data_IF_809056043535
#
_entry.id   IF_809056043535
#
_cell.length_a   1.000
_cell.length_b   1.000
_cell.length_c   1.000
_cell.angle_alpha   90.00
_cell.angle_beta   90.00
_cell.angle_gamma   90.00
#
_symmetry.space_group_name_H-M   'P 1'
#
loop_
_entity.id
_entity.type
_entity.pdbx_description
1 polymer ?
#
# COMPACT_ATOMS: atom_id res chain seq x y z
N UNK A 1 -7.91 -20.69 -37.98
CA UNK A 1 -7.02 -21.89 -37.57
C UNK A 1 -6.82 -21.88 -36.31
N UNK A 2 -6.68 -22.43 -35.42
CA UNK A 2 -6.21 -22.81 -34.20
C UNK A 2 -5.40 -21.84 -33.25
N UNK A 3 -4.47 -21.70 -33.99
CA UNK A 3 -3.72 -20.74 -33.60
C UNK A 3 -4.37 -18.93 -33.82
N UNK A 4 -5.53 -18.87 -34.56
CA UNK A 4 -5.75 -17.36 -33.95
C UNK A 4 -6.81 -17.43 -33.26
N UNK A 5 -7.33 -18.30 -32.86
CA UNK A 5 -8.68 -18.90 -31.64
C UNK A 5 -7.87 -19.05 -30.53
N UNK A 6 -6.65 -19.58 -30.30
CA UNK A 6 -5.71 -19.77 -29.50
C UNK A 6 -5.50 -18.39 -28.86
N UNK A 7 -4.66 -17.31 -30.16
CA UNK A 7 -4.37 -16.08 -29.88
C UNK A 7 -5.90 -14.83 -29.20
N UNK A 8 -6.80 -15.07 -29.97
CA UNK A 8 -8.33 -14.45 -29.41
C UNK A 8 -8.18 -14.89 -27.98
N UNK A 9 -8.19 -15.97 -27.56
CA UNK A 9 -8.73 -16.07 -26.43
C UNK A 9 -7.53 -16.19 -25.02
N UNK A 10 -6.24 -15.66 -25.68
CA UNK A 10 -5.61 -15.34 -25.07
C UNK A 10 -5.36 -13.71 -24.79
N UNK A 11 -5.58 -12.76 -25.66
CA UNK A 11 -6.17 -11.77 -25.36
C UNK A 11 -7.26 -11.46 -25.11
N UNK A 12 -8.45 -12.07 -24.89
CA UNK A 12 -9.66 -12.11 -24.28
C UNK A 12 -9.77 -12.50 -22.63
N UNK A 13 -8.36 -13.09 -22.40
CA UNK A 13 -8.28 -13.47 -21.20
C UNK A 13 -7.20 -12.20 -20.28
N UNK A 14 -6.32 -11.26 -21.11
CA UNK A 14 -5.70 -10.78 -20.98
C UNK A 14 -7.03 -9.22 -20.68
N UNK A 15 -7.38 -9.48 -21.28
CA UNK A 15 -8.63 -7.87 -21.67
C UNK A 15 -9.46 -8.10 -20.14
N UNK A 16 -9.33 -9.47 -19.41
CA UNK A 16 -10.52 -9.70 -18.33
C UNK A 16 -9.80 -9.85 -17.36
N UNK A 17 -8.47 -9.56 -16.95
CA UNK A 17 -7.84 -10.14 -15.82
C UNK A 17 -8.15 -8.69 -15.25
N UNK A 18 -8.50 -9.25 -13.84
CA UNK A 18 -8.88 -8.22 -12.54
C UNK A 18 -8.12 -8.57 -11.45
N UNK A 19 -7.44 -7.49 -11.09
CA UNK A 19 -6.46 -7.78 -9.86
C UNK A 19 -6.83 -6.34 -8.71
N UNK A 20 -7.33 -6.77 -7.56
CA UNK A 20 -7.07 -5.68 -6.97
C UNK A 20 -5.99 -4.97 -6.58
N UNK A 21 -5.80 -3.53 -5.88
CA UNK A 21 -4.46 -2.86 -5.80
C UNK A 21 -3.68 -3.24 -4.70
N UNK A 22 -4.58 -3.36 -3.63
CA UNK A 22 -4.15 -4.30 -2.42
C UNK A 22 -3.17 -5.24 -2.46
N UNK A 23 -3.71 -6.14 -3.73
CA UNK A 23 -2.99 -7.74 -4.03
C UNK A 23 -1.98 -7.55 -4.24
N UNK A 24 -1.70 -6.72 -5.34
CA UNK A 24 -0.04 -6.10 -6.08
C UNK A 24 0.68 -5.55 -5.54
N UNK A 25 0.25 -4.77 -4.07
CA UNK A 25 0.90 -4.02 -3.03
C UNK A 25 1.96 -5.21 -2.24
N UNK A 26 0.80 -6.32 -1.65
CA UNK A 26 1.50 -7.37 -1.03
C UNK A 26 2.15 -8.40 -1.63
N UNK A 27 1.87 -8.66 -2.88
CA UNK A 27 2.63 -9.33 -3.84
C UNK A 27 4.19 -8.78 -4.40
N UNK A 28 4.03 -7.11 -4.93
CA UNK A 28 5.07 -6.57 -4.78
C UNK A 28 6.33 -6.25 -3.44
N UNK A 29 5.87 -5.90 -3.28
CA UNK A 29 6.29 -5.91 -1.25
C UNK A 29 7.36 -7.04 -0.86
N UNK A 30 6.22 -8.16 -1.33
CA UNK A 30 7.36 -9.70 -0.85
C UNK A 30 8.30 -9.61 -1.72
N UNK A 31 8.16 -9.21 -3.64
CA UNK A 31 9.28 -9.23 -3.98
C UNK A 31 10.41 -8.02 -3.77
N UNK A 32 10.07 -6.60 -3.05
CA UNK A 32 11.47 -6.22 -2.89
C UNK A 32 11.64 -6.57 -1.30
N UNK A 33 11.34 -7.31 -0.68
CA UNK A 33 12.26 -7.54 0.27
C UNK A 33 12.44 -9.01 0.14
N UNK A 34 13.03 -9.79 -1.05
CA UNK A 34 14.20 -10.32 -1.97
C UNK A 34 15.27 -9.63 -1.69
N UNK A 35 14.72 -8.00 -2.58
CA UNK A 35 15.96 -7.44 -3.36
C UNK A 35 16.57 -6.37 -2.06
N UNK A 36 16.25 -6.35 -0.63
CA UNK A 36 16.16 -5.17 0.19
C UNK A 36 16.44 -5.60 1.68
N UNK A 37 17.10 -6.01 2.45
CA UNK A 37 16.61 -6.22 3.50
C UNK A 37 16.72 -5.36 4.38
N UNK A 38 16.57 -3.98 4.17
CA UNK A 38 16.09 -2.41 4.47
C UNK A 38 14.45 -2.15 5.40
N UNK A 39 13.82 -3.06 3.95
CA UNK A 39 12.67 -3.10 4.11
C UNK A 39 12.21 -3.87 4.50
N UNK A 40 10.89 -2.96 5.89
CA UNK A 40 10.32 -3.29 6.65
C UNK A 40 8.63 -3.12 6.91
N UNK A 41 7.82 -4.33 6.85
CA UNK A 41 6.07 -4.12 6.94
C UNK A 41 5.80 -3.90 8.11
N UNK A 42 4.72 -3.14 8.32
CA UNK A 42 4.20 -2.81 9.85
C UNK A 42 2.32 -2.77 9.52
N UNK A 43 1.29 -3.85 10.05
CA UNK A 43 0.15 -4.31 10.02
C UNK A 43 -0.29 -3.79 11.62
N UNK A 44 -1.76 -3.10 11.79
CA UNK A 44 -2.16 -2.84 12.59
C UNK A 44 -3.69 -3.92 12.56
N UNK A 45 -3.22 -5.18 12.90
CA UNK A 45 -3.97 -6.29 13.08
C UNK A 45 -5.20 -6.31 11.77
N UNK A 46 -4.49 -5.77 10.80
CA UNK A 46 -5.15 -6.32 9.59
C UNK A 46 -4.15 -6.66 8.01
N UNK A 47 -3.43 -7.73 8.48
CA UNK A 47 -2.47 -7.87 7.84
C UNK A 47 -3.11 -9.16 6.60
N UNK A 48 -3.75 -9.45 6.93
CA UNK A 48 -4.67 -10.34 5.51
C UNK A 48 -5.25 -9.49 4.82
N UNK A 49 -6.10 -8.63 5.30
CA UNK A 49 -7.26 -7.88 4.70
C UNK A 49 -6.45 -6.60 3.66
N UNK A 50 -5.13 -5.82 4.00
CA UNK A 50 -4.14 -5.31 3.46
C UNK A 50 -3.21 -6.39 2.41
N UNK A 51 -3.34 -7.62 2.96
CA UNK A 51 -2.02 -8.20 1.96
C UNK A 51 -0.82 -8.25 2.73
N UNK A 52 0.09 -7.23 3.38
CA UNK A 52 0.85 -7.67 3.85
C UNK A 52 1.03 -8.68 4.46
N UNK A 53 0.39 -9.64 4.77
CA UNK A 53 0.62 -10.86 5.23
C UNK A 53 1.73 -11.73 4.36
N UNK A 54 1.32 -11.64 3.02
CA UNK A 54 2.07 -12.15 1.60
C UNK A 54 3.47 -11.72 2.26
N UNK A 55 3.76 -10.62 2.91
CA UNK A 55 5.43 -10.31 3.28
C UNK A 55 5.36 -10.90 4.47
N UNK A 56 4.71 -11.20 5.13
CA UNK A 56 4.67 -11.25 6.65
C UNK A 56 5.06 -12.78 6.39
N UNK A 57 4.61 -13.76 5.77
CA UNK A 57 4.87 -15.51 5.39
C UNK A 57 6.47 -15.27 5.12
N UNK A 58 7.18 -14.55 4.56
CA UNK A 58 8.35 -14.80 3.80
C UNK A 58 9.17 -14.17 4.62
N UNK A 59 9.13 -13.06 5.32
CA UNK A 59 10.17 -12.56 6.10
C UNK A 59 9.42 -12.59 7.63
N UNK A 60 9.34 -12.94 8.41
CA UNK A 60 8.21 -12.66 9.93
C UNK A 60 8.97 -11.76 10.74
N UNK A 61 10.72 -11.54 10.58
CA UNK A 61 11.19 -11.13 11.61
C UNK A 61 11.34 -9.70 10.70
N UNK A 62 11.02 -9.18 9.92
CA UNK A 62 10.51 -7.93 9.61
C UNK A 62 9.29 -7.69 9.20
N UNK A 63 8.64 -8.47 9.81
CA UNK A 63 7.11 -7.84 9.85
C UNK A 63 6.50 -7.51 11.42
N UNK A 64 6.22 -6.44 11.35
CA UNK A 64 5.65 -6.10 12.71
C UNK A 64 3.80 -5.70 13.23
N UNK A 65 3.36 -7.00 13.55
CA UNK A 65 2.05 -6.58 14.02
C UNK A 65 1.72 -5.59 15.69
N UNK A 66 1.45 -4.29 15.26
CA UNK A 66 1.54 -3.85 16.30
C UNK A 66 -0.17 -3.87 17.12
N UNK A 67 -1.06 -4.65 16.80
CA UNK A 67 -2.72 -4.53 17.08
C UNK A 67 -3.57 -3.21 16.81
N UNK A 68 -4.55 -2.93 17.06
CA UNK A 68 -5.19 -2.52 16.74
C UNK A 68 -4.73 -0.35 17.03
N UNK A 69 -3.73 -0.13 16.68
CA UNK A 69 -2.96 1.03 17.37
C UNK A 69 -2.18 1.74 16.36
N UNK A 70 -3.11 2.40 15.45
CA UNK A 70 -2.77 3.03 14.01
C UNK A 70 -1.48 3.83 14.70
N UNK A 71 -2.11 4.76 15.34
CA UNK A 71 -1.14 5.72 15.75
C UNK A 71 0.01 5.28 15.58
N UNK A 72 0.58 4.20 17.20
CA UNK A 72 1.34 3.92 17.94
C UNK A 72 2.56 3.29 16.17
N UNK A 73 1.56 2.92 15.47
CA UNK A 73 1.79 1.98 13.99
C UNK A 73 3.01 3.43 13.36
N UNK A 74 2.38 4.20 13.66
CA UNK A 74 3.33 5.37 12.56
C UNK A 74 4.32 6.04 13.31
N UNK A 75 4.46 6.09 14.82
CA UNK A 75 5.53 6.24 15.40
C UNK A 75 6.96 5.07 15.53
N UNK A 76 6.00 3.77 15.54
CA UNK A 76 6.73 2.59 15.30
C UNK A 76 7.67 3.08 13.58
N UNK A 77 7.17 2.98 12.60
CA UNK A 77 7.37 3.66 11.37
C UNK A 77 8.33 4.75 11.55
N UNK A 78 8.11 5.80 12.05
CA UNK A 78 9.07 6.74 12.12
C UNK A 78 10.33 6.21 12.94
N UNK A 79 10.31 5.67 13.95
CA UNK A 79 11.43 5.16 14.62
C UNK A 79 12.55 4.43 13.37
N UNK A 80 12.21 3.61 13.02
CA UNK A 80 12.35 2.48 11.83
C UNK A 80 13.18 3.45 10.68
N UNK A 81 12.09 4.47 10.26
CA UNK A 81 13.13 4.99 9.16
C UNK A 81 14.28 5.73 9.63
N UNK A 82 14.26 6.67 11.03
CA UNK A 82 15.54 7.23 11.57
C UNK A 82 16.34 6.30 11.71
N UNK A 83 16.33 5.09 11.77
CA UNK A 83 17.13 4.26 11.62
C UNK A 83 17.58 3.80 10.61
N UNK A 84 17.60 4.29 9.74
CA UNK A 84 17.68 3.64 8.05
C UNK A 84 17.39 2.12 7.19
N UNK A 85 15.62 1.79 8.39
CA UNK A 85 14.87 1.19 7.74
C UNK A 85 14.15 1.58 6.41
N UNK A 86 13.39 0.81 5.56
CA UNK A 86 12.55 1.36 4.95
C UNK A 86 10.88 1.05 5.12
N UNK A 87 10.28 1.59 6.28
CA UNK A 87 8.85 1.20 6.80
C UNK A 87 7.88 1.17 5.44
N UNK A 88 7.20 0.00 5.40
CA UNK A 88 5.82 0.15 4.34
C UNK A 88 4.76 -0.21 5.61
N UNK A 89 4.05 1.07 6.42
CA UNK A 89 3.09 0.58 7.27
C UNK A 89 1.90 0.95 6.57
N UNK A 90 0.77 -0.41 6.73
CA UNK A 90 -0.67 -0.52 6.21
C UNK A 90 -1.48 -0.79 6.80
N UNK A 91 -2.52 -0.37 6.93
CA UNK A 91 -4.20 -0.14 6.96
C UNK A 91 -4.56 0.02 6.58
N UNK A 92 -6.27 0.04 6.81
CA UNK A 92 -7.37 1.11 5.66
C UNK A 92 -6.96 2.35 5.99
N UNK A 93 -7.71 3.14 4.43
CA UNK A 93 -7.08 4.19 4.33
C UNK A 93 -8.06 5.34 5.43
N UNK A 94 -9.19 4.97 5.90
CA UNK A 94 -9.52 5.58 7.49
C UNK A 94 -9.23 5.75 8.16
N UNK A 95 -8.01 4.53 8.73
CA UNK A 95 -7.49 4.88 9.87
C UNK A 95 -6.23 5.26 9.75
N UNK A 96 -5.24 5.10 8.63
CA UNK A 96 -3.90 5.76 8.26
C UNK A 96 -4.56 7.35 8.35
N UNK A 97 -5.24 7.88 7.15
CA UNK A 97 -5.59 9.49 6.64
C UNK A 97 -6.39 9.90 7.92
N UNK A 98 -7.54 9.06 8.81
CA UNK A 98 -8.46 9.48 9.88
C UNK A 98 -7.71 9.51 11.00
N UNK A 99 -7.52 8.59 11.29
CA UNK A 99 -7.28 7.95 12.97
C UNK A 99 -5.82 8.59 13.26
N UNK A 100 -4.89 8.35 12.38
CA UNK A 100 -3.16 7.92 12.42
C UNK A 100 -2.52 9.90 12.15
N UNK A 101 -3.76 10.57 11.36
CA UNK A 101 -3.35 11.48 11.01
C UNK A 101 -2.15 12.75 11.09
N UNK A 102 -2.19 12.62 12.71
CA UNK A 102 -1.40 14.22 13.86
C UNK A 102 0.29 13.00 13.56
N UNK A 103 0.11 11.85 13.51
CA UNK A 103 1.62 11.04 13.82
C UNK A 103 2.25 10.87 12.31
N UNK A 104 1.27 11.08 11.57
CA UNK A 104 1.80 10.55 10.21
C UNK A 104 2.24 12.25 9.82
N UNK A 105 1.49 13.63 10.11
CA UNK A 105 2.09 15.08 10.08
C UNK A 105 3.05 15.39 10.65
N UNK A 106 3.47 15.02 12.44
CA UNK A 106 4.34 15.48 12.86
C UNK A 106 5.33 14.55 12.93
N UNK A 107 5.21 13.11 13.12
CA UNK A 107 6.39 12.57 13.60
C UNK A 107 7.17 11.81 11.86
N UNK A 108 6.38 12.00 10.85
CA UNK A 108 7.25 11.22 9.60
C UNK A 108 7.38 12.52 8.81
N UNK A 109 6.18 13.16 8.47
CA UNK A 109 6.47 14.07 7.03
C UNK A 109 7.51 15.32 7.98
N UNK A 110 6.79 16.36 9.08
CA UNK A 110 7.59 17.07 9.34
C UNK A 110 9.24 17.03 9.46
N UNK A 111 9.26 15.76 10.24
CA UNK A 111 11.17 15.11 9.94
C UNK A 111 11.58 15.18 8.59
N UNK A 112 10.76 14.98 7.37
CA UNK A 112 10.78 14.18 6.22
C UNK A 112 11.34 12.94 6.00
N UNK A 113 10.77 12.21 7.02
CA UNK A 113 11.80 10.98 6.80
C UNK A 113 10.83 9.51 6.07
N UNK A 114 11.65 8.82 5.68
CA UNK A 114 11.39 7.80 4.84
C UNK A 114 10.49 6.63 5.17
N UNK A 115 8.85 7.12 5.32
CA UNK A 115 8.14 6.15 5.34
C UNK A 115 7.37 6.18 4.53
N UNK A 116 7.02 4.40 3.93
CA UNK A 116 5.53 4.90 2.99
C UNK A 116 4.51 3.97 3.92
N UNK A 117 3.49 4.90 3.62
CA UNK A 117 1.96 4.50 4.10
C UNK A 117 1.12 4.27 2.94
N UNK A 118 0.85 2.72 3.09
CA UNK A 118 0.31 2.06 1.78
C UNK A 118 -1.07 1.70 2.75
N UNK A 119 -2.17 2.71 2.14
CA UNK A 119 -3.42 2.79 2.93
C UNK A 119 -4.52 1.94 1.92
N UNK A 120 -4.93 1.09 2.43
CA UNK A 120 -5.82 -0.06 1.68
C UNK A 120 -7.62 0.48 1.60
N UNK A 121 -8.01 0.09 0.88
CA UNK A 121 -10.04 -0.07 1.13
C UNK A 121 -10.47 1.84 1.12
N UNK A 122 -9.67 2.38 0.31
CA UNK A 122 -10.01 3.51 -0.02
C UNK A 122 -11.27 4.01 -1.05
N UNK A 123 -11.78 5.05 -0.57
CA UNK A 123 -13.18 5.28 -1.64
C UNK A 123 -14.24 4.82 -0.73
N UNK A 124 -15.43 4.72 -1.99
CA UNK A 124 -16.68 3.93 -1.21
C UNK A 124 -16.90 2.64 -1.11
N UNK A 125 -15.85 1.99 -2.03
CA UNK A 125 -15.76 0.12 -2.55
C UNK A 125 -15.38 -0.53 -1.28
N UNK A 126 -15.30 -0.45 -0.16
CA UNK A 126 -15.22 -1.16 0.99
C UNK A 126 -15.55 -2.24 1.25
N UNK A 127 -17.23 -2.32 0.96
CA UNK A 127 -18.11 -3.46 0.60
C UNK A 127 -18.86 -3.47 2.45
N UNK A 128 -19.04 -4.51 3.15
CA UNK A 128 -20.20 -4.67 4.46
C UNK A 128 -19.29 -4.07 5.58
N UNK A 129 -18.22 -3.51 5.29
CA UNK A 129 -17.88 -2.08 6.49
C UNK A 129 -19.20 -1.06 6.72
N UNK A 130 -18.97 -0.48 5.52
CA UNK A 130 -20.02 0.58 4.96
C UNK A 130 -19.20 1.79 5.16
N UNK A 131 -20.14 2.76 5.40
CA UNK A 131 -19.89 3.97 5.34
C UNK A 131 -18.80 4.54 6.95
N UNK A 132 -18.55 3.52 7.77
CA UNK A 132 -17.56 4.32 8.69
C UNK A 132 -16.45 3.58 8.35
N UNK A 133 -16.04 3.27 7.22
CA UNK A 133 -15.03 3.12 6.60
C UNK A 133 -14.70 3.24 5.56
N UNK A 134 -15.61 4.04 4.95
CA UNK A 134 -15.26 4.57 3.82
C UNK A 134 -14.48 5.52 3.95
N UNK A 135 -13.53 5.91 2.77
CA UNK A 135 -12.76 7.32 2.85
C UNK A 135 -12.74 7.40 1.72
N UNK A 136 -13.00 8.73 1.67
CA UNK A 136 -13.19 9.92 0.40
C UNK A 136 -12.15 11.07 0.33
N UNK A 137 -12.11 11.61 1.67
CA UNK A 137 -11.29 12.66 1.83
C UNK A 137 -9.87 12.57 1.98
N UNK A 138 -9.27 10.75 2.33
CA UNK A 138 -7.99 11.10 2.24
C UNK A 138 -6.81 11.68 1.20
N UNK A 139 -7.22 11.66 0.15
CA UNK A 139 -6.23 12.19 -1.03
C UNK A 139 -6.35 13.79 -0.55
N UNK A 140 -7.30 14.31 -0.40
CA UNK A 140 -7.45 15.76 0.30
C UNK A 140 -6.62 16.07 1.71
N UNK A 141 -6.51 14.78 2.54
CA UNK A 141 -6.24 15.25 3.94
C UNK A 141 -3.97 15.38 3.48
N UNK A 142 -4.25 13.68 3.24
CA UNK A 142 -2.79 13.52 2.84
C UNK A 142 -2.34 14.82 1.72
N UNK A 143 -2.70 15.44 0.69
CA UNK A 143 -2.37 16.44 -0.27
C UNK A 143 -2.03 17.66 0.91
N UNK A 144 -2.58 18.00 1.62
CA UNK A 144 -2.24 19.18 2.48
C UNK A 144 -0.99 19.11 3.44
N UNK A 145 -0.73 17.76 3.92
CA UNK A 145 0.58 17.63 4.65
C UNK A 145 2.04 18.34 3.92
N UNK A 146 2.59 19.26 4.27
CA UNK A 146 4.29 19.28 3.63
C UNK A 146 4.98 18.00 3.34
N UNK A 147 6.13 17.89 2.60
CA UNK A 147 6.55 16.74 2.06
C UNK A 147 6.00 15.48 2.19
N UNK A 148 4.37 15.71 2.31
CA UNK A 148 4.27 13.81 1.95
C UNK A 148 3.72 13.79 0.47
N UNK A 149 4.55 12.90 -0.45
CA UNK A 149 4.09 12.80 -1.86
C UNK A 149 3.21 11.55 -1.75
N UNK A 150 1.68 12.26 -2.82
CA UNK A 150 0.71 11.50 -2.64
C UNK A 150 0.21 10.82 -3.62
N UNK A 151 0.66 9.28 -4.24
CA UNK A 151 0.16 8.29 -5.38
C UNK A 151 -0.85 7.51 -5.36
N UNK A 152 -1.83 7.88 -6.27
CA UNK A 152 -2.83 6.66 -6.40
C UNK A 152 -2.82 6.16 -7.70
N UNK A 153 -2.82 4.77 -7.64
CA UNK A 153 -2.40 3.60 -8.46
C UNK A 153 -3.99 3.08 -9.28
N UNK A 154 -3.99 2.70 -10.37
CA UNK A 154 -5.33 2.55 -11.23
C UNK A 154 -5.62 0.69 -11.31
N UNK A 155 -4.49 -0.20 -11.26
CA UNK A 155 -4.34 -1.11 -11.90
C UNK A 155 -3.24 -2.21 -11.20
N UNK A 156 -3.18 -3.40 -11.52
CA UNK A 156 -1.94 -3.90 -11.02
C UNK A 156 -0.62 -3.44 -11.49
N UNK A 157 -0.30 -3.55 -13.05
CA UNK A 157 0.79 -2.98 -13.44
C UNK A 157 1.42 -1.63 -12.87
N UNK A 158 0.64 -0.71 -12.71
CA UNK A 158 1.09 0.56 -11.95
C UNK A 158 1.11 0.47 -10.75
N UNK A 159 0.44 -0.43 -9.99
CA UNK A 159 0.61 -0.52 -8.63
C UNK A 159 1.99 -1.19 -8.63
N UNK A 160 2.50 -2.59 -9.08
CA UNK A 160 3.70 -3.12 -8.97
C UNK A 160 4.76 -2.34 -8.91
N UNK A 161 4.42 -1.22 -10.10
CA UNK A 161 5.50 -0.22 -9.92
C UNK A 161 5.78 0.83 -9.43
N UNK A 162 4.94 1.28 -9.22
CA UNK A 162 4.64 2.19 -7.94
C UNK A 162 5.69 2.27 -6.59
N UNK A 163 5.33 0.77 -5.91
CA UNK A 163 5.69 0.24 -4.78
C UNK A 163 7.11 -0.21 -5.27
N UNK A 164 7.85 -0.18 -6.19
CA UNK A 164 9.52 -0.18 -6.45
C UNK A 164 10.27 0.98 -6.38
N UNK A 165 9.21 2.20 -7.06
CA UNK A 165 9.85 3.05 -6.96
C UNK A 165 10.13 3.95 -5.49
N UNK A 166 8.22 4.09 -5.00
CA UNK A 166 8.36 4.32 -3.71
C UNK A 166 9.25 3.59 -3.24
N UNK A 167 10.05 3.05 -2.76
CA UNK A 167 11.14 1.67 -2.16
C UNK A 167 12.30 3.12 -2.43
N UNK A 168 12.89 3.78 -3.57
CA UNK A 168 13.76 4.17 -4.22
C UNK A 168 13.67 6.10 -3.67
N UNK A 169 12.87 6.16 -3.69
CA UNK A 169 12.53 7.77 -3.03
C UNK A 169 12.55 8.13 -1.63
N UNK A 170 13.69 8.70 -1.53
CA UNK A 170 13.18 9.43 -0.23
C UNK A 170 12.67 10.65 0.19
N UNK A 171 11.85 9.68 1.24
CA UNK A 171 10.96 11.10 1.71
C UNK A 171 9.77 9.93 2.49
N UNK A 172 8.31 10.83 2.73
CA UNK A 172 7.21 10.02 2.91
C UNK A 172 6.37 10.25 1.78
N UNK A 173 5.81 9.10 1.69
CA UNK A 173 4.72 8.74 0.41
C UNK A 173 3.08 8.05 1.18
N UNK A 174 2.56 8.60 0.82
CA UNK A 174 1.08 8.34 0.92
C UNK A 174 0.53 6.88 -0.27
N UNK A 175 0.39 6.00 -0.15
CA UNK A 175 0.34 5.00 -1.48
C UNK A 175 -1.45 4.51 -1.24
N UNK A 176 -2.29 5.02 -2.33
CA UNK A 176 -3.66 4.90 -1.74
C UNK A 176 -3.96 3.61 -2.98
N UNK A 177 -4.69 2.52 -1.94
CA UNK A 177 -5.02 1.55 -2.91
C UNK A 177 -6.32 0.89 -2.51
N UNK A 178 -6.64 0.15 -3.62
CA UNK A 178 -8.41 -0.04 -3.31
C UNK A 178 -8.67 -1.72 -2.99
N UNK A 179 -9.92 -1.98 -2.59
CA UNK A 179 -10.15 -3.27 -1.91
C UNK A 179 -10.52 -3.71 -3.43
N UNK A 180 -11.77 -3.55 -3.88
CA UNK A 180 -12.20 -4.01 -5.20
C UNK A 180 -11.41 -4.29 -6.68
N UNK A 181 -11.08 -5.60 -7.05
CA UNK A 181 -10.41 -5.70 -8.00
C UNK A 181 -10.23 -5.11 -9.32
N UNK A 182 -9.59 -4.29 -9.77
CA UNK A 182 -9.98 -3.11 -10.75
C UNK A 182 -9.46 -4.11 -12.21
N UNK A 183 -9.74 -3.31 -13.52
CA UNK A 183 -9.02 -3.94 -14.81
C UNK A 183 -7.58 -4.11 -14.99
N UNK A 184 -6.88 -4.36 -15.72
CA UNK A 184 -5.60 -4.89 -16.11
C UNK A 184 -5.49 -3.68 -16.75
N UNK A 185 -5.16 -2.28 -16.97
CA UNK A 185 -4.92 -1.96 -17.89
C UNK A 185 -3.49 -1.17 -18.96
N UNK A 186 -2.67 -1.36 -17.99
CA UNK A 186 -0.64 -0.93 -18.71
C UNK A 186 -0.32 -2.61 -18.88
N UNK A 187 0.25 -2.56 -19.85
CA UNK A 187 1.17 -3.29 -19.65
C UNK A 187 2.58 -3.47 -19.10
N UNK A 188 3.36 -4.86 -18.96
CA UNK A 188 4.76 -4.58 -18.60
C UNK A 188 5.51 -3.78 -19.42
#
# INVERSE_FOLDING_TARGET
SLILRNATNILRKMENKKIATRQSFGEALKELGKENENIVALSADLSGATKTSIFEKEFPNRFINVGIAEQNMMGIAAGLASSGKIPFASTFAMFAAGRAYEQIRNSICYPNLNVKVCATHAGITVGEDGATHQMIEDLSLMRTIPNMTVICTSDDTQTKWAVKEIAKYQGPVYLRLSRLATKVIYDE
#
